data_IF_952837399409
#
_entry.id   IF_952837399409
#
_cell.length_a   1.000
_cell.length_b   1.000
_cell.length_c   1.000
_cell.angle_alpha   90.00
_cell.angle_beta   90.00
_cell.angle_gamma   90.00
#
_symmetry.space_group_name_H-M   'P 1'
#
loop_
_entity.id
_entity.type
_entity.pdbx_description
1 polymer ?
#
# COMPACT_ATOMS: atom_id res chain seq x y z
N UNK A 1 -4.29 11.61 16.31
CA UNK A 1 -3.95 11.20 14.77
C UNK A 1 -3.56 12.14 13.84
N UNK A 2 -4.91 12.41 13.86
CA UNK A 2 -4.58 13.72 12.43
C UNK A 2 -4.10 15.00 12.71
N UNK A 3 -4.60 15.22 13.59
CA UNK A 3 -4.34 16.58 14.07
C UNK A 3 -2.37 17.41 13.86
N UNK A 4 -2.09 15.86 14.78
CA UNK A 4 -0.56 15.89 14.35
C UNK A 4 0.01 15.70 13.12
N UNK A 5 -0.27 14.86 12.46
CA UNK A 5 0.04 14.82 10.82
C UNK A 5 -0.21 16.15 10.37
N UNK A 6 -1.75 16.60 10.10
CA UNK A 6 -1.69 17.64 9.88
C UNK A 6 -0.55 18.58 10.12
N UNK A 7 -0.35 19.23 11.29
CA UNK A 7 0.19 20.12 11.65
C UNK A 7 1.44 20.17 11.33
N UNK A 8 2.05 18.57 11.19
CA UNK A 8 3.11 18.67 10.59
C UNK A 8 3.88 18.73 8.85
N UNK A 9 2.57 18.17 8.31
CA UNK A 9 2.10 18.55 6.57
C UNK A 9 2.48 20.15 6.70
N UNK A 10 1.83 21.06 7.48
CA UNK A 10 1.21 22.14 7.07
C UNK A 10 3.00 23.11 7.62
N UNK A 11 3.79 22.38 9.00
CA UNK A 11 5.03 22.79 9.18
C UNK A 11 5.97 23.06 7.67
N UNK A 12 5.63 21.83 7.28
CA UNK A 12 6.67 21.20 6.36
C UNK A 12 6.51 22.34 5.05
N UNK A 13 5.32 22.40 4.69
CA UNK A 13 4.77 23.12 3.36
C UNK A 13 5.14 24.67 3.77
N UNK A 14 4.45 25.20 4.85
CA UNK A 14 4.98 26.58 5.35
C UNK A 14 6.11 26.99 4.78
N UNK A 15 7.12 26.36 5.77
CA UNK A 15 8.62 26.31 5.61
C UNK A 15 9.53 26.40 4.33
N UNK A 16 8.70 25.32 3.57
CA UNK A 16 9.31 25.34 2.03
C UNK A 16 8.35 25.99 0.99
N UNK A 17 7.70 26.85 1.50
CA UNK A 17 6.24 27.83 0.86
C UNK A 17 7.19 28.54 -0.05
N UNK A 18 8.29 28.93 -0.02
CA UNK A 18 9.02 29.30 -1.70
C UNK A 18 9.35 28.71 -2.76
N UNK A 19 10.16 27.54 -2.27
CA UNK A 19 10.33 26.30 -3.22
C UNK A 19 8.58 25.54 -4.07
N UNK A 20 7.81 25.09 -3.21
CA UNK A 20 6.31 25.01 -3.67
C UNK A 20 5.65 25.92 -4.57
N UNK A 21 5.69 27.32 -4.30
CA UNK A 21 5.63 28.48 -5.43
C UNK A 21 6.04 28.65 -6.63
N UNK A 22 7.24 28.55 -6.67
CA UNK A 22 8.27 28.49 -7.78
C UNK A 22 8.21 27.29 -8.87
N UNK A 23 7.13 26.30 -8.44
CA UNK A 23 6.52 25.59 -9.56
C UNK A 23 5.50 26.11 -10.36
N UNK A 24 5.85 26.44 -12.15
CA UNK A 24 4.81 26.38 -12.67
C UNK A 24 3.58 26.52 -12.30
N UNK A 25 2.78 25.37 -12.41
CA UNK A 25 1.52 24.77 -11.87
C UNK A 25 0.96 25.50 -10.48
N UNK A 26 2.14 25.81 -9.77
CA UNK A 26 1.53 26.26 -8.26
C UNK A 26 1.69 27.98 -7.47
N UNK A 27 1.90 28.13 -9.02
CA UNK A 27 2.64 30.02 -8.76
C UNK A 27 1.35 30.87 -8.70
N UNK A 28 0.27 30.27 -8.91
CA UNK A 28 -1.77 30.62 -8.51
C UNK A 28 -1.56 30.68 -6.66
N UNK A 29 -1.06 30.12 -6.34
CA UNK A 29 -1.64 29.85 -4.73
C UNK A 29 -0.92 31.03 -4.15
N UNK A 30 -1.99 31.29 -3.16
CA UNK A 30 -1.39 32.51 -2.28
C UNK A 30 -2.04 31.58 -0.67
N UNK A 31 -0.47 32.20 -0.08
CA UNK A 31 -0.11 31.63 1.47
C UNK A 31 -1.29 31.57 2.40
N UNK A 32 -2.16 32.72 1.86
CA UNK A 32 -3.22 33.04 3.14
C UNK A 32 -4.71 32.26 2.52
N UNK A 33 -5.11 31.81 1.36
CA UNK A 33 -5.82 30.72 1.31
C UNK A 33 -5.12 29.44 1.28
N UNK A 34 -3.78 29.00 1.23
CA UNK A 34 -3.07 27.90 2.39
C UNK A 34 -3.52 28.11 3.11
N UNK A 35 -2.89 28.86 4.44
CA UNK A 35 -2.82 28.93 5.69
C UNK A 35 -4.57 28.42 6.09
N UNK A 36 -5.61 28.85 5.43
CA UNK A 36 -6.95 28.78 5.35
C UNK A 36 -7.52 27.36 5.54
N UNK A 37 -6.60 26.89 4.30
CA UNK A 37 -7.53 25.67 3.84
C UNK A 37 -6.70 24.21 4.07
N UNK A 38 -5.16 24.53 3.91
CA UNK A 38 -4.21 23.45 4.30
C UNK A 38 -4.71 21.93 5.15
N UNK A 39 -5.77 22.12 6.14
CA UNK A 39 -6.39 21.52 6.68
C UNK A 39 -7.81 20.63 6.39
N UNK A 40 -7.72 21.16 5.06
CA UNK A 40 -9.13 19.91 4.21
C UNK A 40 -8.11 19.66 2.92
N UNK A 41 -8.06 18.55 3.47
CA UNK A 41 -7.23 17.13 2.53
C UNK A 41 -8.07 17.08 0.71
N UNK A 42 -8.83 17.74 0.57
CA UNK A 42 -9.79 17.90 -0.74
C UNK A 42 -8.74 19.20 -1.37
N UNK A 43 -8.67 20.19 -0.46
CA UNK A 43 -8.12 21.06 -1.02
C UNK A 43 -6.52 20.87 -1.25
N UNK A 44 -5.73 20.13 -0.83
CA UNK A 44 -4.31 20.12 -0.91
C UNK A 44 -4.27 19.14 -2.11
N UNK A 45 -5.30 18.26 -2.22
CA UNK A 45 -5.42 16.81 -3.55
C UNK A 45 -5.82 17.89 -4.27
N UNK A 46 -6.74 18.57 -4.68
CA UNK A 46 -7.04 19.27 -6.21
C UNK A 46 -6.05 20.30 -6.31
N UNK A 47 -5.42 21.56 -5.40
CA UNK A 47 -4.65 22.48 -5.68
C UNK A 47 -3.16 22.51 -5.68
N UNK A 48 -2.83 21.37 -4.93
CA UNK A 48 -1.26 21.01 -4.98
C UNK A 48 -1.07 19.54 -5.61
N UNK A 49 -1.48 18.40 -5.02
CA UNK A 49 -1.00 17.08 -5.38
C UNK A 49 -1.38 16.80 -7.22
N UNK A 50 -2.57 17.24 -7.51
CA UNK A 50 -3.17 17.18 -9.00
C UNK A 50 -2.23 17.94 -9.36
N UNK A 51 -2.23 19.04 -9.87
CA UNK A 51 -1.16 20.48 -10.66
C UNK A 51 0.57 19.53 -10.96
N UNK A 52 0.70 19.39 -9.68
CA UNK A 52 2.35 19.05 -9.12
C UNK A 52 2.32 17.59 -10.10
N UNK A 53 1.24 16.60 -10.31
CA UNK A 53 1.75 15.36 -10.88
C UNK A 53 0.91 15.50 -12.47
N UNK A 54 0.28 16.77 -13.16
CA UNK A 54 -0.47 17.22 -13.79
C UNK A 54 -1.43 16.81 -14.34
N UNK A 55 -2.04 16.11 -13.24
CA UNK A 55 -3.95 16.10 -13.24
C UNK A 55 -4.60 17.03 -13.07
N UNK A 56 -5.59 17.20 -13.58
CA UNK A 56 -6.56 18.34 -13.65
C UNK A 56 -7.64 17.95 -12.48
N UNK A 57 -7.79 16.84 -12.33
CA UNK A 57 -9.14 16.23 -11.08
C UNK A 57 -8.44 15.23 -10.43
N UNK A 58 -8.99 15.25 -8.96
CA UNK A 58 -8.28 14.24 -7.97
C UNK A 58 -8.72 12.56 -8.89
N UNK A 59 -9.55 12.63 -9.51
CA UNK A 59 -10.50 11.16 -10.33
C UNK A 59 -9.49 10.93 -10.69
N UNK A 60 -8.85 11.73 -11.89
CA UNK A 60 -7.69 11.05 -13.23
C UNK A 60 -6.76 10.71 -12.20
N UNK A 61 -6.26 11.43 -11.21
CA UNK A 61 -4.87 11.08 -9.98
C UNK A 61 -5.23 9.77 -9.74
N UNK A 62 -5.95 9.62 -8.79
CA UNK A 62 -6.49 8.40 -8.44
C UNK A 62 -6.70 7.22 -9.75
N UNK A 63 -7.55 7.15 -10.36
CA UNK A 63 -7.70 6.45 -11.55
C UNK A 63 -6.27 5.89 -11.84
N UNK A 64 -5.39 6.83 -12.47
CA UNK A 64 -4.26 6.62 -13.29
C UNK A 64 -2.96 5.93 -12.20
N UNK A 65 -3.10 6.72 -11.24
CA UNK A 65 -1.83 7.04 -9.92
C UNK A 65 -2.63 5.04 -9.19
N UNK A 66 -3.65 4.77 -8.68
CA UNK A 66 -4.01 3.51 -8.54
C UNK A 66 -3.09 2.63 -8.83
N UNK A 67 -2.41 1.89 -7.63
CA UNK A 67 -1.90 0.03 -8.20
C UNK A 67 -2.25 -0.98 -8.05
N UNK A 68 -3.74 -1.18 -8.03
CA UNK A 68 -5.10 -1.60 -8.47
C UNK A 68 -4.51 -2.32 -9.90
N UNK A 69 -4.41 -1.21 -10.97
CA UNK A 69 -4.00 -1.51 -12.18
C UNK A 69 -2.71 -2.72 -12.76
N UNK A 70 -2.04 -2.48 -11.40
CA UNK A 70 -0.73 -2.72 -11.70
C UNK A 70 -0.88 -4.51 -10.83
N UNK A 71 -1.57 -4.75 -10.16
CA UNK A 71 -1.97 -6.25 -9.27
C UNK A 71 -1.19 -7.34 -10.21
N UNK A 72 -2.34 -7.26 -11.83
CA UNK A 72 -1.77 -8.36 -12.86
C UNK A 72 -0.25 -8.74 -13.25
N UNK A 73 0.58 -8.05 -13.05
CA UNK A 73 1.80 -8.01 -13.70
C UNK A 73 2.73 -8.50 -12.63
N UNK A 74 1.90 -8.75 -11.38
CA UNK A 74 3.06 -9.11 -10.19
C UNK A 74 3.67 -10.43 -10.41
N UNK A 75 4.96 -11.06 -10.53
CA UNK A 75 5.07 -12.46 -10.90
C UNK A 75 5.90 -12.53 -9.66
N UNK A 76 5.86 -12.05 -8.61
CA UNK A 76 7.12 -12.05 -6.98
C UNK A 76 5.98 -12.70 -5.94
N UNK A 77 6.06 -13.65 -5.25
CA UNK A 77 4.83 -13.39 -4.13
C UNK A 77 5.23 -12.07 -3.65
N UNK A 78 4.18 -11.98 -3.16
CA UNK A 78 3.68 -10.90 -2.64
C UNK A 78 2.77 -11.07 -1.33
N UNK A 79 2.81 -10.58 -0.25
CA UNK A 79 1.40 -10.56 0.72
C UNK A 79 0.70 -9.05 0.71
N UNK A 80 -0.69 -8.97 0.12
CA UNK A 80 -0.81 -7.77 1.28
C UNK A 80 -1.49 -7.61 1.96
N UNK A 81 -1.77 -6.84 2.78
CA UNK A 81 -2.16 -6.82 4.01
C UNK A 81 -2.84 -5.32 4.23
N UNK A 82 -4.59 -5.70 4.73
CA UNK A 82 -5.25 -4.48 4.96
C UNK A 82 -6.51 -5.07 6.12
N UNK A 83 -7.18 -3.77 6.54
CA UNK A 83 -8.06 -3.72 7.70
C UNK A 83 -9.51 -3.41 6.85
N UNK A 84 -10.24 -3.80 7.72
CA UNK A 84 -11.52 -3.15 7.22
C UNK A 84 -12.23 -2.09 8.19
N UNK A 85 -11.78 -1.54 8.81
CA UNK A 85 -11.52 -0.76 10.22
C UNK A 85 -10.45 0.69 9.31
N UNK A 86 -10.03 0.13 8.52
CA UNK A 86 -9.19 1.13 7.54
C UNK A 86 -9.86 2.29 7.42
N UNK A 87 -9.67 3.94 8.13
CA UNK A 87 -10.65 5.10 7.31
C UNK A 87 -10.05 5.73 5.80
N UNK A 88 -9.05 5.25 5.44
CA UNK A 88 -8.87 5.70 4.12
C UNK A 88 -9.29 4.82 3.00
N UNK A 89 -9.37 3.44 3.18
CA UNK A 89 -9.15 2.14 2.27
C UNK A 89 -10.88 2.23 1.94
N UNK A 90 -11.19 2.66 1.07
CA UNK A 90 -12.42 2.27 0.37
C UNK A 90 -13.10 1.69 -0.15
N UNK A 91 -12.13 0.60 -1.01
CA UNK A 91 -12.42 -0.57 -1.40
C UNK A 91 -11.30 -1.53 -1.87
N UNK A 92 -11.09 -2.64 -1.00
CA UNK A 92 -9.92 -3.88 -1.20
C UNK A 92 -9.73 -4.55 -2.59
N UNK A 93 -8.56 -5.01 -2.84
CA UNK A 93 -8.08 -5.74 -4.25
C UNK A 93 -8.59 -7.25 -4.32
N UNK A 94 -10.15 -7.43 -3.45
CA UNK A 94 -10.02 -8.84 -3.59
C UNK A 94 -10.37 -9.48 -4.83
N UNK A 95 -11.13 -9.48 -6.13
CA UNK A 95 -11.37 -9.54 -7.27
C UNK A 95 -9.85 -9.49 -8.11
N UNK A 96 -8.81 -8.55 -7.95
CA UNK A 96 -7.72 -8.24 -8.59
C UNK A 96 -6.62 -9.32 -8.00
N UNK A 97 -6.74 -9.43 -6.71
CA UNK A 97 -5.55 -10.32 -5.78
C UNK A 97 -6.17 -11.95 -6.13
N UNK A 98 -7.47 -12.18 -6.10
CA UNK A 98 -7.81 -13.56 -6.38
C UNK A 98 -7.50 -13.82 -7.82
N UNK A 99 -7.54 -13.38 -8.54
CA UNK A 99 -6.98 -13.07 -10.04
C UNK A 99 -5.35 -13.33 -10.45
N UNK A 100 -4.76 -13.52 -9.74
CA UNK A 100 -3.29 -13.32 -9.59
C UNK A 100 -2.64 -14.31 -8.75
N UNK A 101 -1.92 -15.50 -9.29
CA UNK A 101 -1.75 -16.72 -7.96
C UNK A 101 -0.40 -16.19 -7.46
N UNK A 102 0.58 -15.29 -8.11
CA UNK A 102 1.38 -14.64 -6.98
C UNK A 102 1.33 -13.85 -5.74
N UNK A 103 -0.08 -13.53 -5.32
CA UNK A 103 -0.55 -12.61 -4.53
C UNK A 103 -1.44 -13.07 -3.46
N UNK A 104 -1.17 -12.84 -2.27
CA UNK A 104 -2.43 -12.87 -1.15
C UNK A 104 -2.79 -11.88 -0.27
N UNK A 105 -3.87 -11.81 -0.25
CA UNK A 105 -4.95 -10.79 0.19
C UNK A 105 -5.10 -10.84 1.86
N UNK A 106 -4.79 -10.69 2.89
CA UNK A 106 -5.19 -11.10 4.19
C UNK A 106 -5.79 -9.82 4.99
N UNK A 107 -6.64 -9.90 4.94
CA UNK A 107 -8.10 -8.25 5.24
C UNK A 107 -8.39 -8.82 6.83
N UNK A 108 -8.20 -8.22 7.89
CA UNK A 108 -8.37 -8.65 9.11
C UNK A 108 -9.89 -7.50 9.68
N UNK A 109 -10.43 -7.97 10.20
CA UNK A 109 -11.40 -6.78 11.16
C UNK A 109 -11.45 -5.69 11.49
N UNK A 110 -10.24 -5.62 12.07
CA UNK A 110 -9.42 -4.53 12.49
C UNK A 110 -7.82 -4.35 13.24
N UNK A 111 -7.45 -3.47 12.67
CA UNK A 111 -6.01 -2.93 12.50
C UNK A 111 -5.87 -1.84 12.27
N UNK A 112 -7.13 -0.74 12.24
CA UNK A 112 -6.81 0.77 11.26
C UNK A 112 -5.91 1.19 10.18
N UNK A 113 -5.36 2.85 10.12
CA UNK A 113 -4.86 2.41 9.22
C UNK A 113 -2.67 1.58 9.26
N UNK A 114 -2.51 1.48 10.31
CA UNK A 114 -1.10 1.20 10.82
C UNK A 114 -0.68 0.66 11.76
N UNK A 115 -2.04 -0.45 12.38
CA UNK A 115 -1.68 -0.58 13.96
C UNK A 115 -1.99 -1.81 13.73
N UNK A 116 -2.68 -2.70 13.46
CA UNK A 116 -2.41 -4.35 13.27
C UNK A 116 -2.21 -4.94 14.67
N UNK A 117 -2.69 -4.22 15.79
CA UNK A 117 -2.17 -4.62 17.38
C UNK A 117 -2.91 -5.68 17.81
N UNK A 118 -2.47 -6.45 18.42
CA UNK A 118 -2.70 -7.77 19.13
C UNK A 118 -2.40 -7.40 20.11
N UNK A 119 -3.46 -8.07 21.69
CA UNK A 119 -3.10 -8.09 23.38
C UNK A 119 -2.96 -7.07 23.66
N UNK A 120 -3.17 -6.71 25.32
CA UNK A 120 -2.53 -5.09 26.04
C UNK A 120 -1.69 -4.74 26.11
N UNK A 121 -1.84 -3.56 26.00
CA UNK A 121 -0.80 -2.56 26.28
C UNK A 121 -0.46 -2.92 28.05
N UNK A 122 0.94 -2.87 28.01
CA UNK A 122 2.24 -2.40 27.24
C UNK A 122 2.72 -3.74 26.41
N UNK A 123 2.37 -4.98 26.37
CA UNK A 123 2.86 -5.74 25.55
C UNK A 123 2.73 -6.16 24.58
N UNK A 124 1.65 -5.37 23.57
CA UNK A 124 0.77 -5.42 22.71
C UNK A 124 2.14 -5.66 21.46
N UNK A 125 1.81 -6.69 20.66
CA UNK A 125 2.86 -7.10 19.17
C UNK A 125 1.36 -6.61 18.68
N UNK A 126 2.61 -6.82 17.16
CA UNK A 126 1.82 -6.36 16.27
C UNK A 126 1.75 -7.80 15.37
N UNK A 127 0.06 -7.95 14.89
CA UNK A 127 -0.01 -9.05 13.99
C UNK A 127 0.17 -9.19 12.90
N UNK A 128 0.95 -7.78 12.41
CA UNK A 128 1.67 -7.49 11.12
C UNK A 128 3.23 -8.44 11.26
N UNK A 129 3.55 -8.61 12.41
CA UNK A 129 5.11 -8.85 12.83
C UNK A 129 5.23 -10.34 12.37
N UNK A 130 3.70 -11.24 13.20
CA UNK A 130 3.68 -12.52 13.19
C UNK A 130 3.27 -12.99 11.63
N UNK A 131 2.50 -12.68 10.80
CA UNK A 131 2.21 -12.77 9.86
C UNK A 131 3.07 -12.55 8.49
N UNK A 132 4.18 -11.54 8.69
CA UNK A 132 5.00 -11.50 7.78
C UNK A 132 6.29 -12.50 8.11
N UNK A 133 6.25 -12.54 9.37
CA UNK A 133 7.12 -13.68 9.69
C UNK A 133 6.68 -15.07 8.91
N UNK A 134 5.43 -15.92 9.17
CA UNK A 134 4.63 -16.82 8.50
C UNK A 134 5.00 -16.62 7.59
N UNK A 135 4.26 -15.81 6.42
CA UNK A 135 4.62 -15.30 5.39
C UNK A 135 6.29 -15.95 4.53
N UNK A 136 7.49 -15.01 5.15
CA UNK A 136 8.68 -15.42 4.78
C UNK A 136 8.99 -17.09 5.18
N UNK A 137 8.61 -17.56 6.21
CA UNK A 137 9.07 -18.63 6.68
C UNK A 137 8.54 -19.60 5.47
N UNK A 138 7.32 -19.54 5.16
CA UNK A 138 6.63 -20.33 4.00
C UNK A 138 7.33 -20.19 2.79
N UNK A 139 7.29 -19.12 2.07
CA UNK A 139 7.94 -18.57 0.98
C UNK A 139 9.71 -19.45 0.73
N UNK A 140 10.28 -19.11 2.04
CA UNK A 140 11.79 -19.97 1.69
C UNK A 140 11.56 -21.49 2.01
N UNK A 141 10.49 -21.99 2.83
CA UNK A 141 11.06 -22.95 2.24
C UNK A 141 10.47 -23.89 1.41
N UNK A 142 9.92 -23.02 0.56
CA UNK A 142 8.90 -23.80 -0.92
C UNK A 142 10.82 -23.24 -1.85
N UNK A 143 11.28 -22.30 -1.39
CA UNK A 143 12.28 -22.19 -2.08
C UNK A 143 13.42 -23.20 -2.31
N UNK A 144 13.41 -22.81 -1.13
CA UNK A 144 14.72 -24.27 -0.37
C UNK A 144 14.35 -25.66 -1.22
N UNK A 145 12.94 -26.23 -1.02
CA UNK A 145 12.47 -27.43 -1.33
C UNK A 145 12.90 -27.44 -3.05
N UNK A 146 12.69 -26.40 -3.87
CA UNK A 146 13.05 -26.59 -5.30
C UNK A 146 13.80 -26.40 -5.77
N UNK A 147 15.31 -25.34 -4.26
CA UNK A 147 16.29 -25.51 -5.09
C UNK A 147 17.03 -27.52 -4.77
N UNK A 148 16.23 -27.68 -4.00
CA UNK A 148 16.94 -29.52 -3.37
C UNK A 148 16.42 -30.04 -4.57
N UNK A 149 15.21 -29.77 -5.41
CA UNK A 149 14.70 -30.71 -6.70
C UNK A 149 15.77 -30.37 -7.86
N UNK A 150 16.79 -29.52 -7.40
CA UNK A 150 17.50 -29.51 -8.91
C UNK A 150 16.67 -28.57 -9.81
N UNK A 151 15.15 -27.62 -9.84
CA UNK A 151 14.88 -26.48 -10.41
C UNK A 151 15.04 -25.47 -10.59
N UNK A 152 15.03 -24.93 -11.91
CA UNK A 152 15.71 -23.63 -11.69
C UNK A 152 14.94 -22.42 -11.30
N UNK A 153 15.51 -21.42 -10.73
CA UNK A 153 14.35 -20.16 -9.68
C UNK A 153 13.64 -19.48 -10.59
N UNK A 154 14.68 -19.14 -12.02
CA UNK A 154 13.65 -18.68 -12.79
C UNK A 154 12.49 -19.22 -13.77
N UNK A 155 12.33 -20.77 -13.73
CA UNK A 155 11.42 -21.35 -14.51
C UNK A 155 10.26 -21.53 -13.34
N UNK A 156 10.31 -21.40 -11.99
CA UNK A 156 9.69 -21.47 -10.98
C UNK A 156 8.73 -20.33 -10.53
N UNK A 157 9.24 -18.91 -10.93
CA UNK A 157 8.43 -18.19 -10.96
C UNK A 157 7.98 -17.44 -12.34
N UNK A 158 8.22 -18.35 -13.45
CA UNK A 158 7.77 -17.86 -14.98
C UNK A 158 6.77 -19.71 -15.11
N UNK A 159 6.70 -20.41 -13.99
CA UNK A 159 6.14 -21.86 -15.05
C UNK A 159 4.95 -21.59 -14.36
N UNK A 160 3.79 -22.77 -15.13
CA UNK A 160 2.68 -22.57 -15.68
C UNK A 160 1.38 -22.21 -14.07
N UNK A 161 0.34 -21.54 -14.53
CA UNK A 161 -0.78 -21.68 -13.51
C UNK A 161 -0.74 -22.10 -11.98
N UNK A 162 -0.57 -23.79 -12.64
CA UNK A 162 -0.72 -24.76 -11.28
C UNK A 162 0.04 -25.24 -10.54
N UNK A 163 1.51 -24.97 -10.91
CA UNK A 163 2.42 -24.63 -9.69
C UNK A 163 2.22 -23.19 -8.85
N UNK A 164 2.13 -22.77 -9.33
CA UNK A 164 2.43 -21.10 -8.54
C UNK A 164 0.58 -21.22 -7.97
N UNK A 165 -0.18 -21.81 -8.47
CA UNK A 165 -1.44 -22.08 -7.36
C UNK A 165 -1.16 -22.85 -6.12
N UNK A 166 -0.69 -23.90 -6.21
CA UNK A 166 -0.12 -24.56 -5.18
C UNK A 166 0.87 -23.68 -4.60
N UNK A 167 1.75 -22.81 -4.74
CA UNK A 167 2.68 -21.90 -3.80
C UNK A 167 1.93 -21.10 -3.17
N UNK A 168 0.77 -20.55 -3.53
CA UNK A 168 -0.08 -19.69 -3.03
C UNK A 168 -1.12 -20.69 -2.00
N UNK A 169 -1.39 -21.72 -2.34
CA UNK A 169 -2.22 -22.36 -1.62
C UNK A 169 -1.24 -22.96 -0.69
N UNK A 170 -0.50 -23.23 -0.45
CA UNK A 170 0.38 -24.01 0.17
C UNK A 170 1.25 -23.26 1.41
N UNK A 171 1.52 -21.61 1.09
CA UNK A 171 1.49 -20.52 1.97
C UNK A 171 0.39 -20.58 2.83
N UNK A 172 -1.13 -20.36 2.28
CA UNK A 172 -2.65 -20.20 2.99
C UNK A 172 -2.34 -21.84 3.87
N UNK A 173 -2.38 -22.76 3.44
CA UNK A 173 -2.13 -24.12 4.36
C UNK A 173 -1.40 -24.14 5.25
N UNK A 174 -0.28 -23.13 5.40
CA UNK A 174 0.64 -23.13 6.42
C UNK A 174 0.75 -22.48 7.37
N UNK A 175 -0.21 -20.99 7.10
CA UNK A 175 -1.46 -19.76 8.12
C UNK A 175 -2.34 -20.57 8.18
#
# INVERSE_FOLDING_TARGET
YMVALSVRIYHYMFKNWSMITSHPDLQHLRIVDFISRVYDSTYLEEKIICPLHGFKTRNEYYRDASSIHHIHKICTPMLFMASTDDPFIRRHPYVECAANPFTLLAVHERGGHCSFLEGGLPLGHTHMTKMVREYFEAALAIRNASVSRGENLDTLYKSNEEDTRNFTQTIVAAL
#
